data_IF_826217597432
#
_entry.id   IF_826217597432
#
_cell.length_a   1.000
_cell.length_b   1.000
_cell.length_c   1.000
_cell.angle_alpha   90.00
_cell.angle_beta   90.00
_cell.angle_gamma   90.00
#
_symmetry.space_group_name_H-M   'P 1'
#
loop_
_entity.id
_entity.type
_entity.pdbx_description
1 polymer ?
#
# COMPACT_ATOMS: atom_id res chain seq x y z
N UNK A 1 -6.95 22.54 -14.47
CA UNK A 1 -6.13 22.03 -13.33
C UNK A 1 -5.26 20.86 -13.10
N UNK A 2 -4.29 20.86 -12.96
CA UNK A 2 -3.53 19.32 -12.56
C UNK A 2 -3.11 19.23 -11.03
N UNK A 3 -4.99 18.37 -10.64
CA UNK A 3 -4.49 18.07 -9.16
C UNK A 3 -3.31 17.46 -8.71
N UNK A 4 -2.25 17.72 -8.07
CA UNK A 4 -1.46 17.14 -7.51
C UNK A 4 -2.21 15.38 -6.74
N UNK A 5 -1.54 14.40 -7.01
CA UNK A 5 -1.51 13.21 -6.53
C UNK A 5 -1.75 13.18 -5.37
N UNK A 6 -1.03 13.58 -4.46
CA UNK A 6 -1.46 13.99 -2.89
C UNK A 6 -2.76 14.41 -2.88
N UNK A 7 -3.40 14.97 -3.29
CA UNK A 7 -4.28 15.50 -2.76
C UNK A 7 -5.73 14.54 -2.97
N UNK A 8 -5.92 13.75 -4.01
CA UNK A 8 -6.33 12.29 -4.52
C UNK A 8 -6.13 11.36 -4.03
N UNK A 9 -5.13 10.89 -3.43
CA UNK A 9 -4.90 10.30 -2.11
C UNK A 9 -5.70 10.16 -1.00
N UNK A 10 -5.54 11.65 -0.47
CA UNK A 10 -6.02 11.80 1.16
C UNK A 10 -8.05 12.06 0.56
N UNK A 11 -8.07 12.69 -0.59
CA UNK A 11 -9.46 12.61 -0.70
C UNK A 11 -10.09 11.22 -0.87
N UNK A 12 -9.42 10.13 -1.61
CA UNK A 12 -9.78 9.66 -1.72
C UNK A 12 -10.18 8.12 0.01
N UNK A 13 -9.27 8.38 0.61
CA UNK A 13 -9.36 7.57 1.78
C UNK A 13 -10.43 8.55 2.93
N UNK A 14 -10.63 9.80 2.65
CA UNK A 14 -11.81 10.18 3.49
C UNK A 14 -13.19 9.66 2.95
N UNK A 15 -12.88 9.55 1.23
CA UNK A 15 -14.13 9.44 1.01
C UNK A 15 -14.76 7.91 1.27
N UNK A 16 -13.74 7.25 1.54
CA UNK A 16 -14.18 5.93 2.06
C UNK A 16 -14.34 5.64 3.30
N UNK A 17 -14.16 6.90 4.40
CA UNK A 17 -14.27 7.04 6.13
C UNK A 17 -12.90 6.13 6.41
N UNK A 18 -11.79 5.47 5.81
CA UNK A 18 -10.72 5.39 5.83
C UNK A 18 -9.66 6.23 7.38
N UNK A 19 -9.65 7.35 6.55
CA UNK A 19 -9.47 8.61 7.88
C UNK A 19 -10.51 9.53 8.11
N UNK A 20 -10.42 10.21 8.94
CA UNK A 20 -11.10 11.47 9.17
C UNK A 20 -10.73 12.81 9.52
N UNK A 21 -11.01 14.10 8.99
CA UNK A 21 -9.70 15.39 9.02
C UNK A 21 -10.32 15.46 10.66
N UNK A 22 -9.03 16.06 11.57
CA UNK A 22 -9.52 16.65 12.87
C UNK A 22 -8.84 18.07 12.28
N UNK A 23 -9.47 19.13 12.94
CA UNK A 23 -9.23 20.48 13.10
C UNK A 23 -8.28 20.40 14.34
N UNK A 24 -7.04 20.75 14.00
CA UNK A 24 -6.43 21.35 15.87
C UNK A 24 -5.82 22.95 15.61
N UNK A 25 -6.99 23.22 15.55
CA UNK A 25 -6.84 25.10 15.45
C UNK A 25 -5.33 25.62 14.94
N UNK A 26 -4.35 25.37 14.28
CA UNK A 26 -2.94 25.87 13.99
C UNK A 26 -3.34 25.84 12.30
N UNK A 27 -4.30 26.07 11.79
CA UNK A 27 -4.37 26.48 10.72
C UNK A 27 -3.71 26.28 9.24
N UNK A 28 -2.49 25.69 9.45
CA UNK A 28 -1.78 25.77 8.48
C UNK A 28 -1.65 24.02 7.98
N UNK A 29 -1.82 23.12 8.80
CA UNK A 29 -1.45 21.41 8.63
C UNK A 29 -2.67 21.12 8.32
N UNK A 30 -3.67 19.86 7.47
CA UNK A 30 -4.17 18.78 7.52
C UNK A 30 -3.84 18.20 8.26
N UNK A 31 -4.47 17.77 9.39
CA UNK A 31 -4.31 16.24 10.41
C UNK A 31 -5.31 15.44 9.98
N UNK A 32 -5.44 14.37 10.29
CA UNK A 32 -6.08 13.20 9.84
C UNK A 32 -6.00 11.87 11.01
N UNK A 33 -7.24 11.71 11.20
CA UNK A 33 -7.01 10.49 12.23
C UNK A 33 -7.60 8.99 11.65
N UNK A 34 -6.94 7.75 11.68
CA UNK A 34 -7.35 6.57 11.41
C UNK A 34 -8.51 6.00 12.17
N UNK A 35 -9.66 5.63 10.70
CA UNK A 35 -10.96 5.09 11.86
C UNK A 35 -10.97 4.03 11.78
N UNK A 36 -11.77 3.18 12.51
CA UNK A 36 -11.73 1.97 13.17
C UNK A 36 -11.97 0.91 11.58
N UNK A 37 -12.61 1.35 10.78
CA UNK A 37 -12.93 0.89 9.48
C UNK A 37 -11.10 0.91 9.23
N UNK A 38 -10.76 1.83 8.99
CA UNK A 38 -9.34 2.21 7.75
C UNK A 38 -8.11 1.28 8.95
N UNK A 39 -8.11 0.59 9.96
CA UNK A 39 -7.38 0.39 10.47
C UNK A 39 -7.55 -1.24 10.33
N UNK A 40 -9.00 -1.44 10.05
CA UNK A 40 -9.28 -2.82 9.16
C UNK A 40 -8.62 -3.08 8.00
N UNK A 41 -8.74 -2.15 7.05
CA UNK A 41 -8.37 -2.24 5.87
C UNK A 41 -7.03 -2.19 6.07
N UNK A 42 -6.56 -1.68 6.73
CA UNK A 42 -4.89 -1.69 6.37
C UNK A 42 -4.56 -3.15 7.17
N UNK A 43 -5.01 -3.73 7.90
CA UNK A 43 -4.53 -5.12 8.37
C UNK A 43 -5.39 -6.15 7.01
N UNK A 44 -5.67 -6.18 6.51
CA UNK A 44 -6.13 -6.87 5.53
C UNK A 44 -5.03 -6.54 3.99
N UNK A 45 -5.01 -5.28 3.86
CA UNK A 45 -3.91 -4.36 2.75
C UNK A 45 -2.75 -5.54 3.36
N UNK A 46 -2.04 -5.40 4.26
CA UNK A 46 -0.74 -6.13 4.89
C UNK A 46 -0.97 -7.23 4.62
N UNK A 47 -1.60 -8.05 4.81
CA UNK A 47 -1.89 -9.51 4.80
C UNK A 47 -1.83 -9.67 3.85
N UNK A 48 -2.50 -9.25 2.96
CA UNK A 48 -2.62 -9.47 1.34
C UNK A 48 -1.31 -8.88 0.63
N UNK A 49 -0.30 -8.14 0.79
CA UNK A 49 0.83 -7.47 0.29
C UNK A 49 2.03 -8.86 0.60
N UNK A 50 1.85 -9.47 2.33
CA UNK A 50 2.90 -10.20 2.50
C UNK A 50 2.26 -12.02 1.91
N UNK A 51 0.94 -12.25 1.17
CA UNK A 51 0.81 -13.35 0.25
C UNK A 51 1.51 -13.05 -0.98
N UNK A 52 1.10 -11.79 -1.69
CA UNK A 52 1.73 -11.25 -2.74
C UNK A 52 3.39 -11.65 -2.61
N UNK A 53 4.18 -11.51 -1.50
CA UNK A 53 5.69 -11.54 -1.49
C UNK A 53 5.64 -12.76 -1.73
N UNK A 54 5.26 -13.40 -0.84
CA UNK A 54 5.15 -15.31 -0.55
C UNK A 54 5.14 -15.91 -1.49
N UNK A 55 3.90 -15.68 -2.57
CA UNK A 55 4.23 -16.37 -4.24
C UNK A 55 5.47 -15.60 -4.74
N UNK A 56 5.43 -14.81 -4.61
CA UNK A 56 6.37 -14.69 -5.58
C UNK A 56 7.94 -15.00 -4.88
N UNK A 57 8.34 -15.48 -4.34
CA UNK A 57 9.16 -16.13 -3.17
C UNK A 57 9.36 -17.19 -4.34
N UNK A 58 7.68 -18.02 -4.15
CA UNK A 58 7.25 -19.15 -4.52
C UNK A 58 8.21 -19.64 -5.63
N UNK A 59 7.54 -18.43 -6.71
CA UNK A 59 7.79 -18.50 -8.16
C UNK A 59 8.84 -18.22 -8.58
N UNK A 60 10.17 -17.62 -7.78
CA UNK A 60 11.21 -17.39 -7.69
C UNK A 60 11.98 -18.62 -7.30
N UNK A 61 11.98 -19.37 -6.20
CA UNK A 61 12.40 -20.95 -5.82
C UNK A 61 12.09 -21.74 -6.71
N UNK A 62 11.19 -22.06 -7.59
CA UNK A 62 10.70 -23.01 -8.40
C UNK A 62 11.66 -22.64 -9.84
N UNK A 63 11.69 -21.36 -10.58
CA UNK A 63 12.22 -21.14 -11.81
C UNK A 63 12.96 -20.26 -12.11
N UNK A 64 14.29 -19.71 -10.62
CA UNK A 64 14.83 -18.92 -10.82
C UNK A 64 16.52 -20.20 -9.99
N UNK A 65 16.86 -20.62 -11.61
CA UNK A 65 18.53 -20.92 -10.88
C UNK A 65 19.46 -19.57 -10.59
N UNK A 66 19.91 -20.18 -9.10
CA UNK A 66 20.91 -19.07 -8.64
C UNK A 66 22.33 -19.16 -9.45
N UNK A 67 22.23 -17.82 -10.25
CA UNK A 67 23.55 -17.34 -11.12
C UNK A 67 24.05 -16.06 -10.20
N UNK A 68 24.52 -15.77 -9.67
CA UNK A 68 25.29 -14.51 -9.23
C UNK A 68 24.79 -13.90 -10.16
N UNK A 69 24.36 -12.55 -9.88
CA UNK A 69 24.39 -11.39 -11.22
C UNK A 69 23.08 -11.12 -12.31
N UNK A 70 22.37 -12.53 -12.15
CA UNK A 70 22.14 -12.67 -13.24
C UNK A 70 20.22 -13.00 -12.70
N UNK A 71 19.48 -12.53 -13.18
CA UNK A 71 17.76 -12.69 -13.38
C UNK A 71 17.31 -13.95 -14.07
N UNK A 72 17.81 -15.18 -14.68
CA UNK A 72 17.35 -15.79 -15.59
C UNK A 72 15.67 -16.76 -15.22
N UNK A 73 14.61 -16.56 -15.82
CA UNK A 73 13.43 -17.39 -15.73
C UNK A 73 13.73 -17.96 -17.13
N UNK A 74 13.48 -19.43 -16.13
CA UNK A 74 13.56 -21.00 -16.70
C UNK A 74 12.44 -21.76 -17.25
N UNK A 75 11.60 -21.68 -18.00
CA UNK A 75 10.28 -22.08 -18.47
C UNK A 75 10.76 -24.36 -19.17
N UNK A 76 10.53 -24.52 -18.58
CA UNK A 76 10.48 -26.09 -19.29
C UNK A 76 9.33 -26.70 -19.85
#
# INVERSE_FOLDING_TARGET
MRGNAKGGAINTLQKRNWIIHIDVGNGRRKEYIITETGKNIVSKEKKRLKTLIDIAEEIFKKHMTNIPGEMIIVWT
#
